data_IF_491567585609
#
_entry.id   IF_491567585609
#
_cell.length_a   1.000
_cell.length_b   1.000
_cell.length_c   1.000
_cell.angle_alpha   90.00
_cell.angle_beta   90.00
_cell.angle_gamma   90.00
#
_symmetry.space_group_name_H-M   'P 1'
#
loop_
_entity.id
_entity.type
_entity.pdbx_description
1 polymer ?
#
# COMPACT_ATOMS: atom_id res chain seq x y z
N UNK A 1 9.16 -2.68 15.54
CA UNK A 1 8.01 -3.25 14.94
C UNK A 1 6.99 -2.02 15.23
N UNK A 2 7.08 -1.49 14.10
CA UNK A 2 5.21 -0.05 13.76
C UNK A 2 4.48 -1.07 13.49
N UNK A 3 3.23 -0.87 14.58
CA UNK A 3 2.25 -1.20 14.11
C UNK A 3 1.50 0.00 13.83
N UNK A 4 0.38 -0.47 12.39
CA UNK A 4 -0.54 1.06 11.84
C UNK A 4 -1.47 1.65 13.25
N UNK A 5 -1.41 0.68 14.45
CA UNK A 5 -2.32 1.71 15.20
C UNK A 5 -1.47 2.63 16.32
N UNK A 6 0.00 2.45 16.03
CA UNK A 6 1.25 3.36 16.67
C UNK A 6 1.30 4.25 15.80
N UNK A 7 1.03 4.83 14.34
CA UNK A 7 1.06 5.76 13.43
C UNK A 7 -0.08 7.07 14.16
N UNK A 8 -1.11 6.42 14.30
CA UNK A 8 -2.17 7.84 14.84
C UNK A 8 -2.18 8.51 16.34
N UNK A 9 -0.90 7.74 16.53
CA UNK A 9 -0.48 8.78 18.13
C UNK A 9 0.71 9.38 17.60
N UNK A 10 1.10 9.56 16.71
CA UNK A 10 2.39 10.30 16.31
C UNK A 10 1.90 11.68 16.24
N UNK A 11 3.26 12.36 16.24
CA UNK A 11 3.69 13.60 15.72
C UNK A 11 3.80 13.91 14.52
N UNK A 12 3.90 14.73 14.35
CA UNK A 12 4.22 15.21 12.77
C UNK A 12 5.51 15.47 12.41
N UNK A 13 6.69 15.88 13.47
CA UNK A 13 8.36 15.48 13.38
C UNK A 13 8.22 13.87 13.21
N UNK A 14 7.33 13.14 14.41
CA UNK A 14 7.89 11.72 14.28
C UNK A 14 7.19 10.79 13.20
N UNK A 15 6.45 11.29 12.41
CA UNK A 15 5.89 10.83 10.91
C UNK A 15 6.98 11.05 10.12
N UNK A 16 7.54 12.60 10.12
CA UNK A 16 8.60 12.84 9.15
C UNK A 16 9.68 12.17 9.47
N UNK A 17 10.22 11.56 10.74
CA UNK A 17 10.93 10.91 10.68
C UNK A 17 10.75 9.05 10.48
N UNK A 18 9.76 8.67 10.43
CA UNK A 18 9.14 7.76 10.05
C UNK A 18 8.99 7.61 8.76
N UNK A 19 8.87 8.38 7.90
CA UNK A 19 9.14 9.00 6.43
C UNK A 19 10.13 8.44 5.68
N UNK A 20 11.25 9.30 6.38
CA UNK A 20 12.49 8.67 6.34
C UNK A 20 13.46 7.72 6.62
N UNK A 21 12.91 7.22 7.88
CA UNK A 21 13.33 5.67 7.78
C UNK A 21 12.73 5.21 6.66
N UNK A 22 11.50 4.75 6.48
CA UNK A 22 10.83 4.06 5.43
C UNK A 22 11.85 4.29 4.26
N UNK A 23 11.63 5.59 3.87
CA UNK A 23 12.35 5.81 2.57
C UNK A 23 14.01 5.52 2.34
N UNK A 24 14.92 5.53 3.49
CA UNK A 24 16.57 4.47 3.58
C UNK A 24 16.20 3.26 3.60
N UNK A 25 15.12 1.98 3.83
CA UNK A 25 15.01 1.03 4.44
C UNK A 25 14.76 0.87 2.48
N UNK A 26 13.71 1.96 1.91
CA UNK A 26 13.45 1.22 0.45
C UNK A 26 14.49 1.13 -0.56
N UNK A 27 15.40 2.50 -0.13
CA UNK A 27 16.67 2.85 -0.71
C UNK A 27 17.55 1.47 -0.85
N UNK A 28 18.01 0.85 0.18
CA UNK A 28 18.66 -0.24 0.93
C UNK A 28 18.34 -1.18 0.14
N UNK A 29 17.17 -1.17 0.48
CA UNK A 29 16.54 -3.13 -0.20
C UNK A 29 16.45 -2.99 -1.43
N UNK A 30 16.18 -1.81 -2.13
CA UNK A 30 16.11 -2.21 -3.69
C UNK A 30 17.43 -1.89 -4.39
N UNK A 31 18.17 -1.21 -3.89
CA UNK A 31 19.59 -1.20 -4.78
C UNK A 31 20.04 -2.44 -4.78
N UNK A 32 20.29 -3.49 -3.49
CA UNK A 32 20.69 -4.70 -3.42
C UNK A 32 19.58 -5.94 -4.46
N UNK A 33 18.33 -5.38 -4.09
CA UNK A 33 17.51 -6.73 -4.89
C UNK A 33 16.77 -6.01 -5.99
N UNK A 34 16.98 -4.89 -6.68
CA UNK A 34 16.01 -4.91 -7.42
C UNK A 34 14.65 -3.57 -7.02
N UNK A 35 14.02 -3.37 -7.62
CA UNK A 35 12.48 -3.21 -7.82
C UNK A 35 12.17 -2.02 -8.31
N UNK A 36 10.74 -0.85 -7.92
CA UNK A 36 10.24 0.35 -8.15
C UNK A 36 10.80 1.04 -7.31
N UNK A 37 12.23 1.85 -7.42
CA UNK A 37 12.61 2.98 -6.80
C UNK A 37 11.51 4.17 -6.61
N UNK A 38 11.78 4.79 -8.05
CA UNK A 38 11.36 5.99 -8.01
C UNK A 38 9.68 5.89 -7.64
N UNK A 39 8.71 4.81 -7.84
CA UNK A 39 7.31 4.85 -7.62
C UNK A 39 6.91 5.08 -5.77
N UNK A 40 8.17 4.10 -5.40
CA UNK A 40 8.26 4.21 -3.79
C UNK A 40 8.39 5.14 -3.36
N UNK A 41 9.79 5.63 -3.38
CA UNK A 41 10.10 7.23 -2.70
C UNK A 41 9.37 8.21 -2.94
N UNK A 42 8.46 8.62 -3.70
CA UNK A 42 7.70 9.41 -4.16
C UNK A 42 6.19 8.97 -3.10
N UNK A 43 6.02 7.91 -2.78
CA UNK A 43 4.19 7.57 -2.28
C UNK A 43 4.80 7.72 -0.61
N UNK A 44 5.70 7.79 -0.30
CA UNK A 44 6.36 7.10 1.36
C UNK A 44 5.34 8.30 1.99
N UNK A 45 5.24 9.32 2.03
CA UNK A 45 4.58 10.54 2.64
C UNK A 45 2.62 10.13 3.00
N UNK A 46 2.66 9.91 1.35
CA UNK A 46 0.71 9.70 0.80
C UNK A 46 1.08 7.89 1.85
N UNK A 47 1.08 7.03 1.51
CA UNK A 47 1.15 5.96 2.22
C UNK A 47 0.75 5.77 3.84
N UNK A 48 2.13 6.96 3.83
CA UNK A 48 2.34 7.14 5.68
C UNK A 48 0.70 7.96 6.40
N UNK A 49 0.28 8.80 5.23
CA UNK A 49 -0.67 9.88 5.86
C UNK A 49 -1.75 9.12 5.47
N UNK A 50 -2.43 8.12 4.58
CA UNK A 50 -3.26 7.01 4.67
C UNK A 50 -3.51 6.12 5.88
N UNK A 51 -2.31 5.87 6.57
CA UNK A 51 -2.33 4.62 7.80
C UNK A 51 -2.78 5.45 8.78
N UNK A 52 -2.22 6.89 8.74
CA UNK A 52 -2.57 7.78 9.93
C UNK A 52 -4.03 8.19 9.67
N UNK A 53 -4.58 8.42 9.06
CA UNK A 53 -6.05 8.68 8.86
C UNK A 53 -6.98 7.24 8.49
N UNK A 54 -6.64 6.27 8.08
CA UNK A 54 -7.53 5.14 7.71
C UNK A 54 -7.13 4.22 8.22
N UNK A 55 -8.17 2.83 8.28
CA UNK A 55 -7.08 1.66 9.23
C UNK A 55 -7.16 0.79 8.58
N UNK A 56 -6.12 0.43 8.12
CA UNK A 56 -5.60 -0.80 7.14
C UNK A 56 -5.93 -2.04 7.61
N UNK A 57 -6.55 -2.36 9.00
CA UNK A 57 -6.85 -3.69 9.16
C UNK A 57 -8.30 -3.76 8.69
N UNK A 58 -9.06 -2.53 9.13
CA UNK A 58 -10.50 -2.79 8.51
C UNK A 58 -10.56 -1.88 7.39
N UNK A 59 -10.22 -1.08 6.81
CA UNK A 59 -10.62 -0.41 5.51
C UNK A 59 -9.69 -1.30 4.57
N UNK A 60 -10.40 -1.69 3.16
CA UNK A 60 -9.53 -2.32 2.15
C UNK A 60 -8.57 -0.82 1.29
N UNK A 61 -7.06 -1.09 1.85
CA UNK A 61 -6.36 -0.32 0.62
C UNK A 61 -5.84 -1.07 -0.71
N UNK A 62 -6.25 -0.44 -1.71
CA UNK A 62 -6.21 -1.10 -2.95
C UNK A 62 -5.51 0.11 -3.35
N UNK A 63 -4.15 -0.88 -3.64
CA UNK A 63 -2.83 0.02 -5.07
C UNK A 63 -3.23 -0.65 -6.01
N UNK A 64 -3.31 0.47 -7.01
CA UNK A 64 -3.28 -0.21 -8.56
C UNK A 64 -1.86 -0.43 -9.09
N UNK A 65 -1.62 -1.52 -9.77
CA UNK A 65 -0.48 -2.43 -10.20
C UNK A 65 -0.13 -2.55 -8.95
N UNK A 66 0.28 -1.75 -7.95
CA UNK A 66 0.57 -2.25 -6.48
C UNK A 66 2.14 -2.21 -6.34
N UNK A 67 2.80 -1.66 -7.26
CA UNK A 67 4.31 -1.23 -7.40
C UNK A 67 4.58 -0.62 -6.92
N UNK A 68 4.03 0.22 -6.50
CA UNK A 68 4.33 1.72 -5.33
C UNK A 68 3.79 1.24 -3.86
N UNK A 69 4.02 0.12 -3.38
CA UNK A 69 3.28 -0.78 -1.92
C UNK A 69 3.99 -1.00 -0.84
N UNK A 70 5.57 -0.47 -1.40
CA UNK A 70 6.34 -0.69 -0.22
C UNK A 70 6.93 -0.55 1.00
N UNK A 71 6.02 0.90 1.26
CA UNK A 71 5.67 1.60 2.49
C UNK A 71 4.72 0.93 3.21
N UNK A 72 3.71 0.67 2.47
CA UNK A 72 2.63 -0.12 3.18
C UNK A 72 3.08 -1.33 3.59
N UNK A 73 3.63 -2.25 2.97
CA UNK A 73 4.30 -3.32 3.57
C UNK A 73 5.40 -3.80 4.81
N UNK A 74 5.92 -1.98 4.99
CA UNK A 74 6.42 -2.08 5.81
C UNK A 74 6.10 -1.62 7.02
N UNK A 75 5.17 -1.08 6.79
CA UNK A 75 4.25 -0.23 7.93
C UNK A 75 3.22 -1.40 8.45
N UNK A 76 2.76 -3.06 7.82
CA UNK A 76 2.17 -3.73 7.68
C UNK A 76 2.85 -5.09 8.58
N UNK A 77 3.80 -5.09 8.79
CA UNK A 77 4.53 -5.86 9.94
C UNK A 77 5.70 -6.83 8.61
N UNK A 78 5.77 -6.23 7.82
CA UNK A 78 7.00 -6.84 7.13
C UNK A 78 8.71 -6.58 7.16
N UNK A 79 8.78 -5.70 7.93
CA UNK A 79 9.95 -4.77 8.03
C UNK A 79 11.15 -5.52 8.06
N UNK A 80 11.39 -6.56 9.12
CA UNK A 80 12.50 -7.31 9.10
C UNK A 80 12.35 -8.50 7.71
N UNK A 81 11.36 -9.09 7.36
CA UNK A 81 10.89 -9.65 6.29
C UNK A 81 11.69 -8.96 4.62
N UNK A 82 11.19 -7.78 4.59
CA UNK A 82 11.65 -6.85 3.46
C UNK A 82 12.91 -6.91 2.88
N UNK A 83 13.90 -7.52 3.69
CA UNK A 83 14.95 -7.55 3.19
C UNK A 83 15.28 -8.73 2.12
N UNK A 84 14.32 -9.67 1.98
CA UNK A 84 13.70 -10.75 0.80
C UNK A 84 13.03 -10.12 0.01
N UNK A 85 12.88 -8.79 0.00
CA UNK A 85 11.88 -8.32 -0.99
C UNK A 85 12.52 -9.05 -2.82
N UNK A 86 11.24 -9.49 -3.47
CA UNK A 86 11.48 -9.85 -4.97
C UNK A 86 12.43 -10.99 -5.32
N UNK A 87 12.98 -12.07 -3.80
CA UNK A 87 13.92 -13.05 -4.12
C UNK A 87 12.89 -14.13 -3.71
N UNK A 88 13.22 -15.50 -4.33
CA UNK A 88 12.26 -16.65 -4.13
C UNK A 88 11.86 -16.94 -2.69
N UNK A 89 10.79 -16.97 -2.72
CA UNK A 89 10.00 -17.60 -1.23
C UNK A 89 10.28 -15.70 -0.65
N UNK A 90 10.80 -14.59 -0.65
CA UNK A 90 10.94 -13.61 -0.34
C UNK A 90 9.11 -12.98 0.08
N UNK A 91 9.80 -11.68 -0.17
CA UNK A 91 8.66 -10.39 -0.10
C UNK A 91 8.16 -10.31 -1.24
N UNK A 92 6.85 -10.64 -1.95
CA UNK A 92 6.65 -9.81 -3.22
C UNK A 92 6.53 -8.73 -3.47
N UNK A 93 7.02 -8.05 -4.93
CA UNK A 93 6.89 -6.65 -5.13
C UNK A 93 6.14 -6.23 -5.48
N UNK A 94 4.87 -6.92 -5.58
CA UNK A 94 3.33 -5.78 -5.45
C UNK A 94 2.41 -6.80 -3.96
N UNK A 95 1.23 -6.04 -4.32
CA UNK A 95 0.54 -6.87 -3.07
C UNK A 95 -0.27 -7.98 -3.24
N UNK A 96 -0.43 -8.61 -2.17
CA UNK A 96 -0.57 -10.33 -2.37
C UNK A 96 -1.30 -10.86 -1.44
N UNK A 97 -2.69 -10.95 -0.78
CA UNK A 97 -3.12 -11.50 -0.52
C UNK A 97 -3.15 -12.61 0.71
N UNK A 98 -2.22 -13.72 -0.16
CA UNK A 98 -1.81 -14.68 0.62
C UNK A 98 -0.41 -14.06 1.37
N UNK A 99 0.29 -13.54 0.90
CA UNK A 99 1.31 -12.99 2.43
C UNK A 99 0.92 -11.74 3.18
N UNK A 100 -0.17 -11.49 3.30
CA UNK A 100 -0.78 -10.34 4.49
C UNK A 100 -1.80 -10.37 4.45
N UNK A 101 -2.34 -10.45 5.15
CA UNK A 101 -4.30 -9.53 5.51
C UNK A 101 -4.51 -8.66 5.35
N UNK A 102 -3.46 -7.75 5.12
CA UNK A 102 -3.78 -6.30 4.95
C UNK A 102 -3.02 -5.87 3.25
N UNK A 103 -3.28 -6.95 2.27
CA UNK A 103 -2.98 -6.68 0.89
C UNK A 103 -4.35 -6.98 0.23
N UNK A 104 -5.04 -6.56 -0.18
CA UNK A 104 -6.76 -6.94 -0.47
C UNK A 104 -6.76 -7.50 -1.77
N UNK A 105 -5.74 -6.78 -2.29
CA UNK A 105 -6.06 -6.98 -4.19
C UNK A 105 -4.86 -7.25 -4.87
N UNK A 106 -4.94 -8.15 -5.32
CA UNK A 106 -3.70 -8.28 -6.47
C UNK A 106 -4.05 -7.69 -7.80
N UNK A 107 -3.61 -6.61 -8.11
CA UNK A 107 -3.56 -5.71 -9.29
C UNK A 107 -2.41 -6.02 -10.34
N UNK A 108 -2.62 -6.09 -11.84
CA UNK A 108 -1.42 -5.98 -12.33
C UNK A 108 -1.57 -4.44 -13.08
N UNK A 109 -0.98 -4.47 -14.39
CA UNK A 109 -1.26 -3.03 -15.34
C UNK A 109 -2.42 -2.83 -15.94
N UNK A 110 -3.71 -2.36 -15.05
CA UNK A 110 -5.01 -2.85 -16.41
C UNK A 110 -5.94 -1.97 -15.97
N UNK A 111 -5.06 -1.17 -14.61
CA UNK A 111 -6.36 0.45 -14.00
C UNK A 111 -7.20 -0.78 -13.56
N UNK A 112 -7.68 -1.88 -12.61
CA UNK A 112 -8.90 -2.11 -12.43
C UNK A 112 -9.42 -1.79 -10.49
N UNK A 113 -7.96 -1.05 -10.15
CA UNK A 113 -7.92 -0.28 -8.73
C UNK A 113 -9.58 0.08 -8.32
N UNK A 114 -9.99 0.80 -9.41
CA UNK A 114 -11.24 1.42 -8.77
C UNK A 114 -12.69 0.65 -9.28
N UNK A 115 -12.40 -0.14 -10.04
CA UNK A 115 -13.91 -1.29 -10.13
C UNK A 115 -13.46 -2.71 -9.07
N UNK A 116 -12.63 -2.25 -8.50
CA UNK A 116 -12.30 -3.47 -7.36
C UNK A 116 -12.67 -2.53 -5.82
N UNK A 117 -12.44 -1.11 -6.05
CA UNK A 117 -13.25 -0.14 -4.94
C UNK A 117 -14.66 -0.23 -5.00
N UNK A 118 -14.72 -0.04 -5.92
CA UNK A 118 -16.52 0.05 -6.23
C UNK A 118 -17.14 -1.15 -5.91
N UNK A 119 -16.55 -2.32 -5.84
CA UNK A 119 -17.26 -3.79 -5.41
C UNK A 119 -17.26 -3.89 -4.16
N UNK A 120 -16.12 -3.58 -3.81
CA UNK A 120 -15.69 -3.49 -2.29
C UNK A 120 -16.63 -2.34 -1.88
N UNK A 121 -16.97 -1.14 -1.76
CA UNK A 121 -17.86 -0.26 -1.74
C UNK A 121 -19.45 -0.55 -1.44
N UNK A 122 -19.68 -1.56 -2.53
CA UNK A 122 -20.72 -1.82 -2.34
C UNK A 122 -21.34 -2.95 -1.77
N UNK A 123 -20.05 -3.89 -1.63
CA UNK A 123 -20.37 -4.62 -0.22
C UNK A 123 -20.94 -4.45 0.87
N UNK A 124 -19.73 -3.27 0.82
CA UNK A 124 -19.81 -3.03 2.61
C UNK A 124 -21.04 -2.03 2.96
N UNK A 125 -21.56 -1.73 1.85
CA UNK A 125 -22.61 -0.77 1.98
C UNK A 125 -23.94 -1.70 2.38
N UNK A 126 -24.27 -3.10 0.94
CA UNK A 126 -24.87 -4.06 1.39
C UNK A 126 -25.11 -4.45 2.83
N UNK A 127 -23.71 -4.96 3.40
CA UNK A 127 -23.80 -5.51 4.47
C UNK A 127 -23.57 -4.93 5.98
N UNK A 128 -24.02 -3.17 5.75
CA UNK A 128 -23.87 -2.01 6.49
C UNK A 128 -22.85 -1.86 7.65
N UNK A 129 -21.78 -2.27 7.17
CA UNK A 129 -20.08 -1.93 7.58
C UNK A 129 -19.29 -0.60 7.48
N UNK A 130 -19.02 -0.22 8.59
CA UNK A 130 -18.76 1.10 8.74
C UNK A 130 -16.60 0.86 8.55
N UNK A 131 -16.99 0.81 7.27
CA UNK A 131 -15.55 0.61 6.33
C UNK A 131 -15.56 1.70 5.05
N UNK A 132 -14.21 1.91 4.67
CA UNK A 132 -13.76 2.24 3.32
C UNK A 132 -12.79 1.91 2.82
N UNK A 133 -13.27 1.73 1.08
CA UNK A 133 -11.82 1.54 0.36
C UNK A 133 -11.57 2.31 -0.43
N UNK A 134 -9.90 2.54 0.48
CA UNK A 134 -8.72 3.18 -0.25
C UNK A 134 -8.21 3.13 -1.60
N UNK A 135 -7.99 3.69 -1.60
CA UNK A 135 -7.46 3.64 -3.28
C UNK A 135 -5.81 4.73 -3.60
N UNK A 136 -5.28 3.89 -3.98
CA UNK A 136 -3.61 4.60 -4.32
C UNK A 136 -3.38 4.51 -5.75
N UNK A 137 -3.94 4.96 -6.91
CA UNK A 137 -3.60 5.27 -8.48
C UNK A 137 -2.80 6.01 -8.61
N UNK A 138 -1.52 5.81 -10.03
CA UNK A 138 -0.94 6.33 -10.42
C UNK A 138 -1.94 7.62 -11.26
N UNK A 139 -1.17 8.83 -11.89
CA UNK A 139 -2.06 9.20 -12.56
C UNK A 139 -1.98 8.81 -14.32
N UNK A 140 -1.16 8.32 -14.13
CA UNK A 140 -1.15 7.65 -15.74
C UNK A 140 -2.16 6.65 -15.59
N UNK A 141 -2.30 5.87 -15.05
CA UNK A 141 -3.72 4.89 -14.56
C UNK A 141 -4.89 5.23 -14.90
N UNK A 142 -4.58 6.73 -14.60
CA UNK A 142 -6.50 7.65 -14.13
C UNK A 142 -6.68 7.90 -15.74
N UNK A 143 -5.69 7.70 -16.48
CA UNK A 143 -6.55 8.17 -17.87
C UNK A 143 -6.79 6.71 -18.92
N UNK A 144 -7.15 5.43 -18.40
CA UNK A 144 -7.22 4.37 -18.69
C UNK A 144 -8.90 3.85 -19.14
N UNK A 145 -9.44 3.90 -20.06
CA UNK A 145 -11.04 3.70 -19.93
C UNK A 145 -11.63 2.86 -18.83
N UNK A 146 -10.92 1.87 -18.30
CA UNK A 146 -11.34 0.78 -17.24
C UNK A 146 -11.72 1.72 -16.15
N UNK A 147 -11.26 2.89 -16.03
CA UNK A 147 -11.26 4.06 -14.40
C UNK A 147 -12.71 4.24 -14.66
N UNK A 148 -12.89 4.72 -15.97
CA UNK A 148 -14.57 5.46 -16.29
C UNK A 148 -15.34 4.72 -16.73
N UNK A 149 -15.38 2.67 -16.33
CA UNK A 149 -16.04 2.63 -16.49
C UNK A 149 -16.88 1.56 -15.23
N UNK A 150 -16.07 2.15 -13.60
CA UNK A 150 -16.32 2.27 -12.72
C UNK A 150 -17.39 3.10 -12.40
#
# INVERSE_FOLDING_TARGET
MIHSKEIKTKSIEELEALCEALRQKIIQTVSKNGGHLSSNVGAVELIVAMHYVFDSANDPFIFDVSHQAYAHKLLTGRWEAFDTLREFGGVCGFTKPSESKYDYFVAGHSSTSISAAVGAAKAIALNKEDRVPVVLIGDGSMTAGMVYEA
#
